data_IF_690079583751
#
_entry.id   IF_690079583751
#
_cell.length_a   1.000
_cell.length_b   1.000
_cell.length_c   1.000
_cell.angle_alpha   90.00
_cell.angle_beta   90.00
_cell.angle_gamma   90.00
#
_symmetry.space_group_name_H-M   'P 1'
#
loop_
_entity.id
_entity.type
_entity.pdbx_description
1 polymer ?
#
# COMPACT_ATOMS: atom_id res chain seq x y z
N UNK A 1 -1.85 18.59 -15.48
CA UNK A 1 -1.25 17.56 -14.63
C UNK A 1 -0.66 16.56 -15.44
N UNK A 2 0.84 16.67 -14.95
CA UNK A 2 1.54 15.08 -15.02
C UNK A 2 2.12 14.24 -14.34
N UNK A 3 2.29 12.92 -15.13
CA UNK A 3 2.52 11.46 -14.39
C UNK A 3 4.39 12.21 -13.79
N UNK A 4 4.97 12.05 -12.57
CA UNK A 4 6.00 12.44 -12.24
C UNK A 4 7.40 11.60 -12.21
N UNK A 5 8.28 11.55 -13.11
CA UNK A 5 9.30 10.89 -13.67
C UNK A 5 10.55 10.38 -11.96
N UNK A 6 10.85 10.01 -12.33
CA UNK A 6 12.25 8.82 -10.86
C UNK A 6 12.82 9.94 -10.69
N UNK A 7 13.71 11.25 -11.75
CA UNK A 7 14.26 12.40 -11.08
C UNK A 7 13.53 13.07 -9.71
N UNK A 8 12.55 13.46 -10.27
CA UNK A 8 11.13 14.22 -9.58
C UNK A 8 11.31 13.32 -8.09
N UNK A 9 10.57 12.14 -8.06
CA UNK A 9 10.02 11.10 -6.93
C UNK A 9 11.71 11.25 -6.18
N UNK A 10 12.80 11.03 -6.66
CA UNK A 10 14.04 11.02 -5.86
C UNK A 10 14.09 12.04 -5.04
N UNK A 11 14.03 13.33 -5.84
CA UNK A 11 14.09 14.82 -4.86
C UNK A 11 13.28 15.23 -4.33
N UNK A 12 11.98 14.66 -4.30
CA UNK A 12 11.20 14.96 -3.29
C UNK A 12 11.30 14.14 -1.91
N UNK A 13 11.86 12.54 -2.28
CA UNK A 13 11.85 11.81 -1.24
C UNK A 13 13.40 11.90 -0.34
N UNK A 14 13.98 12.17 -0.92
CA UNK A 14 15.75 12.95 -0.62
C UNK A 14 15.56 14.11 0.51
N UNK A 15 14.98 15.37 -0.52
CA UNK A 15 15.21 16.45 -0.01
C UNK A 15 13.72 17.17 1.17
N UNK A 16 12.45 16.16 0.77
CA UNK A 16 11.25 16.21 1.32
C UNK A 16 11.01 14.83 2.28
N UNK A 17 11.46 13.93 2.38
CA UNK A 17 10.79 13.02 2.81
C UNK A 17 9.27 12.35 2.56
N UNK A 18 9.23 12.63 1.73
CA UNK A 18 8.08 12.25 0.73
C UNK A 18 8.11 10.53 0.52
N UNK A 19 8.91 9.70 0.46
CA UNK A 19 9.10 8.69 1.12
C UNK A 19 10.06 7.96 2.13
N UNK A 20 9.58 7.18 3.48
CA UNK A 20 10.65 6.91 4.15
C UNK A 20 10.26 5.53 4.43
N UNK A 21 11.21 4.60 4.59
CA UNK A 21 12.35 4.52 4.51
C UNK A 21 12.59 4.57 2.44
N UNK A 22 13.20 5.15 2.10
CA UNK A 22 13.43 5.53 0.57
C UNK A 22 14.87 4.02 -0.18
N UNK A 23 14.27 3.90 -1.32
CA UNK A 23 14.99 2.76 -1.80
C UNK A 23 15.12 3.50 -3.06
N UNK A 24 16.75 3.72 -3.75
CA UNK A 24 17.01 4.82 -4.94
C UNK A 24 17.30 3.76 -5.77
N UNK A 25 16.37 3.40 -6.78
CA UNK A 25 16.72 2.17 -7.43
C UNK A 25 15.58 0.96 -7.48
N UNK A 26 15.34 0.05 -8.14
CA UNK A 26 14.71 -1.33 -8.26
C UNK A 26 15.88 -2.19 -7.47
N UNK A 27 15.40 -2.79 -6.71
CA UNK A 27 15.86 -3.93 -5.81
C UNK A 27 15.21 -5.46 -6.34
N UNK A 28 16.27 -6.10 -6.88
CA UNK A 28 15.50 -7.05 -7.95
C UNK A 28 16.30 -8.64 -7.62
N UNK A 29 17.41 -8.46 -6.74
CA UNK A 29 18.27 -9.52 -6.27
C UNK A 29 18.50 -9.83 -4.81
N UNK A 30 18.13 -10.08 -4.01
CA UNK A 30 18.84 -10.30 -2.24
C UNK A 30 19.54 -11.54 -2.75
N UNK A 31 20.81 -11.35 -2.12
CA UNK A 31 22.04 -12.49 -2.20
C UNK A 31 21.41 -13.93 -1.51
N UNK A 32 20.31 -13.56 -0.78
CA UNK A 32 20.04 -14.90 0.18
C UNK A 32 18.79 -15.45 -0.33
N UNK A 33 17.87 -14.96 -0.75
CA UNK A 33 16.79 -15.19 -1.33
C UNK A 33 16.76 -15.67 -2.78
N UNK A 34 16.19 -16.34 -3.64
CA UNK A 34 15.76 -16.67 -4.58
C UNK A 34 14.34 -16.16 -4.96
N UNK A 35 14.12 -15.31 -6.11
CA UNK A 35 13.06 -15.07 -6.65
C UNK A 35 12.62 -13.46 -5.48
N UNK A 36 13.35 -12.45 -5.66
CA UNK A 36 12.70 -11.48 -4.60
C UNK A 36 11.76 -10.57 -5.88
N UNK A 37 10.22 -10.34 -5.24
CA UNK A 37 9.45 -9.54 -5.88
C UNK A 37 10.36 -8.03 -5.57
N UNK A 38 10.76 -7.25 -6.85
CA UNK A 38 11.52 -6.14 -7.32
C UNK A 38 10.24 -5.33 -6.21
N UNK A 39 10.88 -4.19 -5.74
CA UNK A 39 10.80 -3.17 -5.00
C UNK A 39 11.98 -1.51 -5.33
N UNK A 40 11.28 -0.15 -4.88
CA UNK A 40 12.19 0.60 -4.80
C UNK A 40 11.70 1.66 -6.23
N UNK A 41 12.87 2.43 -6.62
CA UNK A 41 12.36 3.73 -7.60
C UNK A 41 12.06 3.42 -8.61
N UNK A 42 11.05 3.07 -9.87
CA UNK A 42 11.04 3.16 -11.31
C UNK A 42 11.15 4.03 -11.54
N UNK A 43 10.64 4.07 -13.14
CA UNK A 43 10.90 4.98 -14.29
C UNK A 43 10.17 6.26 -13.73
N UNK A 44 8.57 5.70 -13.77
CA UNK A 44 7.41 6.83 -13.39
C UNK A 44 6.38 6.34 -12.11
N UNK A 45 7.59 6.06 -11.19
CA UNK A 45 6.20 5.81 -9.76
C UNK A 45 7.92 4.78 -9.08
N UNK A 46 6.79 4.24 -7.46
CA UNK A 46 7.78 3.66 -7.05
C UNK A 46 7.00 2.50 -6.36
N UNK A 47 7.69 1.10 -6.21
CA UNK A 47 7.37 -0.32 -6.30
C UNK A 47 7.12 -0.40 -4.44
N UNK A 48 6.56 -0.05 -3.84
CA UNK A 48 6.46 -0.11 -2.19
C UNK A 48 6.50 -1.43 -1.82
N UNK A 49 7.12 -1.34 -0.73
CA UNK A 49 7.17 -2.83 -0.14
C UNK A 49 5.91 -3.04 0.66
N UNK A 50 5.48 -4.76 1.19
CA UNK A 50 4.27 -5.01 2.16
C UNK A 50 5.58 -5.06 3.42
N UNK A 51 4.87 -4.65 4.54
CA UNK A 51 5.38 -4.84 5.90
C UNK A 51 5.19 -6.35 6.33
N UNK A 52 5.45 -6.75 7.67
CA UNK A 52 5.54 -8.20 8.15
C UNK A 52 4.34 -7.82 8.79
N UNK A 53 3.23 -7.21 9.04
CA UNK A 53 2.29 -7.07 9.80
C UNK A 53 1.38 -7.33 9.26
N UNK A 54 0.21 -8.38 9.53
CA UNK A 54 -0.84 -9.12 8.56
C UNK A 54 -2.69 -9.02 9.27
N UNK A 55 -3.34 -8.29 8.73
CA UNK A 55 -4.97 -9.17 9.54
C UNK A 55 -5.47 -9.92 8.46
N UNK A 56 -5.77 -10.72 8.45
CA UNK A 56 -6.44 -11.77 7.65
C UNK A 56 -7.70 -12.19 8.16
N UNK A 57 -8.67 -11.48 6.90
CA UNK A 57 -10.29 -11.79 7.27
C UNK A 57 -10.66 -12.97 7.35
N UNK A 58 -11.90 -13.81 8.26
CA UNK A 58 -11.95 -14.66 8.85
C UNK A 58 -13.66 -14.28 8.76
N UNK A 59 -14.31 -15.79 8.44
CA UNK A 59 -15.91 -15.55 8.72
C UNK A 59 -16.42 -16.36 9.46
N UNK A 60 -15.70 -16.33 10.95
CA UNK A 60 -16.01 -17.22 11.99
C UNK A 60 -17.14 -17.03 12.48
N UNK A 61 -17.30 -14.98 12.87
CA UNK A 61 -18.35 -14.79 13.78
C UNK A 61 -19.12 -13.99 13.04
N UNK A 62 -19.17 -13.51 11.28
CA UNK A 62 -20.12 -12.80 11.35
C UNK A 62 -20.16 -12.98 10.45
N UNK A 63 -22.30 -12.88 9.88
CA UNK A 63 -22.89 -13.67 8.94
C UNK A 63 -22.88 -12.54 7.67
N UNK A 64 -22.13 -11.31 7.92
CA UNK A 64 -22.03 -10.25 7.09
C UNK A 64 -21.20 -9.29 6.96
N UNK A 65 -20.90 -8.98 5.76
CA UNK A 65 -19.15 -7.33 5.94
C UNK A 65 -20.20 -6.37 6.00
N UNK A 66 -20.36 -5.80 6.61
CA UNK A 66 -21.09 -4.18 7.03
C UNK A 66 -20.27 -3.39 7.04
N UNK A 67 -20.10 -1.95 6.35
CA UNK A 67 -18.61 -1.08 6.51
C UNK A 67 -19.42 -0.03 7.97
N UNK A 68 -20.52 0.12 7.77
CA UNK A 68 -21.03 1.24 8.69
C UNK A 68 -20.92 0.40 10.46
N UNK A 69 -21.17 -1.12 10.44
CA UNK A 69 -20.75 -2.03 11.68
C UNK A 69 -19.88 -2.83 11.23
N UNK A 70 -18.21 -2.35 11.28
CA UNK A 70 -17.58 -3.53 10.86
C UNK A 70 -17.01 -4.17 11.96
N UNK A 71 -17.22 -5.40 11.78
CA UNK A 71 -16.45 -6.44 13.12
C UNK A 71 -14.99 -6.54 13.03
N UNK A 72 -14.43 -5.53 13.87
CA UNK A 72 -13.20 -5.65 14.21
C UNK A 72 -12.48 -7.71 14.46
N UNK A 73 -12.82 -8.11 15.42
CA UNK A 73 -13.22 -9.46 15.49
C UNK A 73 -13.22 -10.45 14.44
N UNK A 74 -13.64 -10.22 12.75
CA UNK A 74 -13.35 -10.40 11.57
C UNK A 74 -12.14 -11.22 11.38
N UNK A 75 -11.18 -10.66 12.00
CA UNK A 75 -9.49 -10.59 11.46
C UNK A 75 -8.80 -11.29 12.73
N UNK A 76 -7.85 -12.16 12.27
CA UNK A 76 -6.68 -12.69 12.71
C UNK A 76 -5.42 -12.03 12.31
N UNK A 77 -5.28 -11.46 13.46
CA UNK A 77 -3.47 -10.87 13.72
C UNK A 77 -2.34 -11.52 13.22
N UNK A 78 -1.51 -11.34 12.22
CA UNK A 78 -0.75 -12.31 12.17
C UNK A 78 0.64 -11.76 11.14
N UNK A 79 1.73 -12.04 12.34
CA UNK A 79 3.20 -11.30 11.99
C UNK A 79 4.01 -12.47 11.34
N UNK A 80 4.76 -12.25 10.52
CA UNK A 80 5.97 -12.72 10.16
C UNK A 80 6.33 -12.48 8.53
N UNK A 81 7.26 -13.46 7.47
CA UNK A 81 7.45 -12.90 6.59
C UNK A 81 7.01 -13.73 5.55
N UNK A 82 5.70 -14.17 5.77
CA UNK A 82 4.97 -14.66 4.84
C UNK A 82 3.65 -14.56 5.56
N UNK A 83 2.48 -14.43 4.69
CA UNK A 83 0.78 -14.36 4.93
C UNK A 83 0.66 -15.34 4.39
N UNK A 84 -0.34 -15.58 4.38
CA UNK A 84 -1.04 -16.85 3.52
C UNK A 84 -2.87 -16.51 3.73
N UNK A 85 -3.01 -16.01 2.36
CA UNK A 85 -4.57 -15.55 2.32
C UNK A 85 -5.47 -16.72 1.68
N UNK A 86 -6.69 -17.13 2.74
CA UNK A 86 -7.41 -18.01 2.59
C UNK A 86 -8.05 -17.79 0.91
N UNK A 87 -8.62 -18.84 0.37
CA UNK A 87 -9.56 -18.63 -1.29
C UNK A 87 -10.59 -17.86 -0.68
N UNK A 88 -10.71 -17.09 -1.72
CA UNK A 88 -11.91 -16.21 -2.26
C UNK A 88 -11.96 -15.47 -0.87
N UNK A 89 -10.81 -15.19 -0.04
CA UNK A 89 -10.19 -14.35 1.13
C UNK A 89 -9.81 -12.80 0.92
N UNK A 90 -9.58 -12.24 1.55
CA UNK A 90 -8.65 -10.88 1.80
C UNK A 90 -7.92 -10.92 2.74
N UNK A 91 -6.86 -9.85 2.98
CA UNK A 91 -5.96 -9.78 3.92
C UNK A 91 -5.52 -8.37 3.92
N UNK A 92 -5.91 -7.39 5.41
CA UNK A 92 -5.22 -6.02 5.05
C UNK A 92 -3.77 -6.20 5.43
N UNK A 93 -2.75 -5.04 5.13
CA UNK A 93 -1.37 -5.05 5.35
C UNK A 93 -1.18 -3.95 5.34
N UNK A 94 0.28 -3.18 5.77
CA UNK A 94 0.64 -1.80 5.48
C UNK A 94 1.68 -1.58 4.61
N UNK A 95 2.07 -0.69 3.94
CA UNK A 95 3.52 -0.09 3.47
C UNK A 95 4.71 -0.43 4.11
N UNK A 96 5.48 -0.72 4.11
CA UNK A 96 6.96 -0.30 5.29
C UNK A 96 7.48 1.01 4.99
N UNK A 97 7.52 1.44 3.49
CA UNK A 97 7.20 2.92 3.52
C UNK A 97 5.94 3.81 4.15
N UNK A 98 6.71 5.17 4.65
CA UNK A 98 5.96 6.07 5.21
C UNK A 98 5.68 7.44 4.27
N UNK A 99 4.65 7.74 3.37
CA UNK A 99 4.39 8.33 2.49
C UNK A 99 4.19 9.68 3.17
N UNK A 100 4.77 10.72 2.68
CA UNK A 100 4.39 12.25 3.16
C UNK A 100 3.80 13.12 1.65
N UNK A 101 2.20 13.50 0.86
CA UNK A 101 2.49 13.77 -0.15
C UNK A 101 1.86 15.28 -0.26
N UNK A 102 2.74 15.74 -1.29
CA UNK A 102 2.70 17.52 -1.62
C UNK A 102 1.34 18.10 -1.63
N UNK A 103 1.03 18.94 -1.24
CA UNK A 103 -0.56 19.75 -1.49
C UNK A 103 -0.74 20.10 -2.88
N UNK A 104 0.12 19.91 -4.01
CA UNK A 104 -0.36 19.96 -5.70
C UNK A 104 0.22 18.31 -6.31
N UNK A 105 -0.41 17.47 -5.46
CA UNK A 105 0.33 16.03 -5.68
C UNK A 105 -1.00 14.86 -5.56
N UNK A 106 -1.64 14.01 -6.52
CA UNK A 106 -2.30 13.44 -6.20
C UNK A 106 -1.72 11.75 -6.76
N UNK A 107 -1.80 11.07 -5.40
CA UNK A 107 -1.12 9.52 -5.54
C UNK A 107 -2.22 8.34 -6.13
N UNK A 108 -1.72 7.86 -7.06
CA UNK A 108 -3.02 6.51 -7.50
C UNK A 108 -1.72 5.55 -7.23
N UNK A 109 -2.19 4.28 -6.56
CA UNK A 109 -1.77 2.72 -6.46
C UNK A 109 -2.19 2.08 -7.14
N UNK A 110 -1.47 1.17 -7.64
CA UNK A 110 -1.69 0.04 -8.73
C UNK A 110 -0.67 -1.10 -8.31
N UNK A 111 -1.79 -2.61 -8.24
CA UNK A 111 -1.18 -3.85 -7.96
C UNK A 111 0.33 -3.84 -8.77
N UNK A 112 0.49 -4.88 -8.16
CA UNK A 112 1.87 -5.44 -8.84
C UNK A 112 1.48 -6.44 -9.90
N UNK A 113 2.18 -6.40 -10.55
CA UNK A 113 2.30 -7.47 -12.32
C UNK A 113 2.29 -8.90 -11.77
N UNK A 114 3.57 -9.05 -10.76
CA UNK A 114 3.68 -10.73 -10.26
C UNK A 114 2.32 -11.14 -9.58
N UNK A 115 1.82 -10.28 -8.49
CA UNK A 115 0.64 -10.64 -7.75
C UNK A 115 -0.70 -10.74 -9.15
N UNK A 116 -0.99 -10.00 -9.50
CA UNK A 116 -1.66 -9.49 -10.23
C UNK A 116 -1.94 -11.07 -11.18
N UNK A 117 -0.89 -11.23 -12.07
CA UNK A 117 -0.78 -12.77 -12.78
C UNK A 117 -1.20 -14.09 -11.77
N UNK A 118 -1.24 -13.50 -10.66
CA UNK A 118 -1.46 -15.10 -9.60
C UNK A 118 -2.63 -14.57 -9.26
N UNK A 119 -3.91 -13.55 -9.87
CA UNK A 119 -5.42 -13.59 -9.01
C UNK A 119 -5.17 -12.89 -7.75
N UNK A 120 -4.32 -12.07 -7.20
CA UNK A 120 -4.15 -11.28 -6.29
C UNK A 120 -4.28 -9.89 -6.26
N UNK A 121 -5.08 -9.51 -6.24
CA UNK A 121 -5.69 -7.94 -6.32
C UNK A 121 -5.10 -6.97 -5.05
N UNK A 122 -4.04 -5.93 -5.59
CA UNK A 122 -4.14 -5.24 -4.30
C UNK A 122 -5.26 -3.46 -4.44
N UNK A 123 -5.49 -3.37 -3.85
CA UNK A 123 -6.97 -2.22 -4.01
C UNK A 123 -6.21 -1.15 -2.74
N UNK A 124 -6.17 0.01 -3.07
CA UNK A 124 -6.10 1.33 -2.41
C UNK A 124 -6.37 2.82 -2.95
N UNK A 125 -7.21 3.31 -2.22
CA UNK A 125 -8.10 4.35 -2.59
C UNK A 125 -7.09 5.44 -2.97
N UNK A 126 -6.92 6.84 -3.79
CA UNK A 126 -6.00 7.34 -3.85
C UNK A 126 -5.24 8.25 -2.87
N UNK A 127 -4.23 8.43 -2.71
CA UNK A 127 -3.48 8.92 -1.73
C UNK A 127 -3.71 10.52 -2.70
N UNK A 128 -4.57 11.58 -1.24
CA UNK A 128 -4.80 13.00 -1.68
C UNK A 128 -4.02 13.39 -1.01
N UNK A 129 -3.70 15.09 -1.99
CA UNK A 129 -3.13 16.23 -1.30
C UNK A 129 -2.76 16.19 0.19
N UNK A 130 -1.54 15.56 0.96
CA UNK A 130 -1.11 16.68 2.05
C UNK A 130 -1.65 15.30 2.83
N UNK A 131 -2.05 13.87 2.33
CA UNK A 131 -1.91 12.73 2.83
C UNK A 131 -0.70 12.24 3.56
N UNK A 132 -0.44 11.86 5.13
CA UNK A 132 1.09 10.99 5.24
C UNK A 132 0.09 10.20 6.30
N UNK A 133 1.42 8.90 5.88
CA UNK A 133 0.88 7.24 6.63
C UNK A 133 1.64 6.70 6.57
N UNK A 134 1.73 5.41 7.14
CA UNK A 134 1.89 4.21 6.05
C UNK A 134 0.36 3.68 5.36
N UNK A 135 0.99 3.28 4.31
CA UNK A 135 -0.33 3.25 3.28
C UNK A 135 -1.35 1.77 3.97
N UNK A 136 -2.58 1.56 4.02
CA UNK A 136 -2.96 0.09 4.19
C UNK A 136 -3.04 -0.71 2.70
N UNK A 137 -2.93 -1.69 2.95
CA UNK A 137 -2.74 -2.70 1.97
C UNK A 137 -3.95 -3.24 1.88
N UNK A 138 -4.99 -3.28 0.65
CA UNK A 138 -6.21 -4.04 0.76
C UNK A 138 -5.95 -5.88 0.01
N UNK A 139 -5.44 -6.85 0.26
CA UNK A 139 -5.17 -7.99 -0.65
C UNK A 139 -6.37 -8.64 -0.72
N UNK A 140 -6.81 -9.02 -1.67
CA UNK A 140 -8.11 -9.68 -2.23
C UNK A 140 -7.24 -10.98 -2.82
N UNK A 141 -7.49 -12.42 -2.14
CA UNK A 141 -7.09 -13.62 -3.33
C UNK A 141 -8.62 -14.11 -3.88
N UNK A 142 -8.79 -13.89 -5.47
CA UNK A 142 -9.66 -14.43 -5.67
C UNK A 142 -9.85 -15.86 -6.70
N UNK A 143 -8.43 -16.12 -6.08
CA UNK A 143 -8.60 -17.66 -6.56
C UNK A 143 -8.99 -18.85 -5.17
N UNK A 144 -9.22 -20.44 -5.75
CA UNK A 144 -9.50 -21.06 -4.63
C UNK A 144 -8.49 -21.90 -4.24
N UNK A 145 -7.52 -21.28 -3.95
CA UNK A 145 -7.08 -21.62 -3.41
C UNK A 145 -5.97 -20.62 -2.45
N UNK A 146 -5.31 -21.16 -1.25
CA UNK A 146 -4.64 -20.04 -0.63
C UNK A 146 -3.26 -19.15 -1.70
N UNK A 147 -3.43 -17.70 -0.94
CA UNK A 147 -2.38 -17.27 -1.49
C UNK A 147 -1.39 -16.76 -0.47
N UNK A 148 0.26 -16.74 -1.22
CA UNK A 148 0.85 -15.95 -0.35
C UNK A 148 1.38 -14.51 -0.56
N UNK A 149 1.60 -14.08 0.88
CA UNK A 149 1.87 -12.54 -0.03
C UNK A 149 3.67 -12.42 0.99
N UNK A 150 4.59 -11.86 0.42
CA UNK A 150 6.22 -11.90 1.04
C UNK A 150 6.21 -10.48 1.60
N UNK A 151 6.67 -10.54 2.92
CA UNK A 151 6.98 -9.52 3.44
C UNK A 151 8.10 -8.80 3.20
N UNK A 152 8.52 -7.27 3.10
CA UNK A 152 9.56 -6.62 3.01
C UNK A 152 9.77 -7.10 1.52
N UNK A 153 9.07 -7.34 0.71
CA UNK A 153 9.25 -7.47 -1.05
C UNK A 153 8.08 -6.52 -1.57
N UNK A 154 8.27 -6.79 -2.83
CA UNK A 154 7.40 -5.25 -3.78
C UNK A 154 5.79 -5.89 -3.87
N UNK A 155 4.94 -5.20 -3.16
CA UNK A 155 3.38 -5.23 -3.59
C UNK A 155 2.45 -4.47 -4.44
N UNK A 156 2.80 -3.27 -4.59
CA UNK A 156 2.19 -2.75 -5.84
C UNK A 156 3.28 -1.43 -5.81
N UNK A 157 2.45 -0.55 -6.73
CA UNK A 157 3.22 0.65 -7.47
C UNK A 157 2.31 1.85 -6.81
N UNK A 158 3.10 2.92 -6.78
CA UNK A 158 2.72 4.42 -6.46
C UNK A 158 3.07 5.02 -7.44
N UNK A 159 2.01 5.70 -8.48
CA UNK A 159 2.14 6.57 -9.58
C UNK A 159 1.83 7.64 -8.77
N UNK A 160 2.56 9.26 -9.42
CA UNK A 160 2.71 10.52 -8.60
C UNK A 160 2.00 11.23 -9.28
N UNK A 161 1.13 11.79 -9.40
CA UNK A 161 0.05 12.75 -10.56
C UNK A 161 0.27 14.76 -9.82
N UNK A 162 1.28 15.16 -10.43
CA UNK A 162 0.91 16.65 -9.81
C UNK A 162 -0.11 17.56 -10.99
N UNK A 163 -0.18 17.96 -9.87
CA UNK A 163 -1.88 18.95 -10.69
C UNK A 163 -0.82 20.22 -10.98
N UNK A 164 -1.53 20.70 -12.12
CA UNK A 164 -1.31 21.90 -12.16
C UNK A 164 -1.29 23.39 -12.05
N UNK A 165 -2.74 23.03 -10.83
CA UNK A 165 -2.53 24.22 -9.48
C UNK A 165 -2.46 23.43 -8.18
N UNK A 166 -2.82 24.06 -6.92
CA UNK A 166 -2.72 23.83 -5.48
C UNK A 166 -4.09 23.65 -5.21
N UNK A 167 -5.08 22.15 -5.07
CA UNK A 167 -6.12 22.33 -4.49
C UNK A 167 -6.52 23.16 -3.14
N UNK A 168 -7.83 23.86 -3.43
CA UNK A 168 -7.99 24.73 -2.66
C UNK A 168 -8.33 24.21 -1.36
N UNK A 169 -8.44 22.76 -1.08
CA UNK A 169 -8.69 22.02 0.22
C UNK A 169 -8.55 20.50 0.33
N UNK A 170 -7.13 20.13 0.73
CA UNK A 170 -6.18 19.35 0.47
C UNK A 170 -7.03 17.85 1.97
N UNK A 171 -6.55 16.99 2.23
CA UNK A 171 -6.66 15.94 2.87
C UNK A 171 -6.95 16.82 4.56
N UNK A 172 -5.25 16.95 4.79
CA UNK A 172 -5.26 18.08 6.04
C UNK A 172 -6.22 18.60 6.38
N UNK A 173 -6.54 19.64 5.61
CA UNK A 173 -7.60 20.61 5.55
C UNK A 173 -8.86 20.17 6.18
N UNK A 174 -9.29 19.14 5.87
CA UNK A 174 -10.57 18.15 6.00
C UNK A 174 -10.91 17.10 7.42
N UNK A 175 -9.20 17.10 8.08
CA UNK A 175 -9.20 16.22 8.98
C UNK A 175 -9.23 15.01 8.78
N UNK A 176 -9.09 14.18 7.38
CA UNK A 176 -9.04 13.36 6.84
C UNK A 176 -9.07 11.95 7.92
N UNK A 177 -9.73 10.91 7.97
CA UNK A 177 -9.76 9.76 9.01
C UNK A 177 -8.66 9.06 9.18
N UNK A 178 -7.74 9.24 8.12
CA UNK A 178 -6.60 8.39 7.60
C UNK A 178 -5.45 8.82 7.58
N UNK A 179 -5.57 10.07 8.36
CA UNK A 179 -3.96 10.69 8.57
C UNK A 179 -3.10 9.86 9.49
N UNK A 180 -2.06 10.10 9.57
CA UNK A 180 -0.71 9.72 10.19
C UNK A 180 -0.99 7.94 10.83
N UNK A 181 -1.44 7.64 9.96
CA UNK A 181 -1.31 6.22 9.84
C UNK A 181 0.32 5.10 10.00
N UNK A 182 -0.44 4.17 11.11
CA UNK A 182 1.79 3.75 12.10
C UNK A 182 1.45 2.30 11.97
N UNK A 183 0.10 1.65 11.94
CA UNK A 183 -0.14 0.39 11.80
C UNK A 183 -1.26 -0.10 10.84
N UNK A 184 -1.68 -1.50 10.73
CA UNK A 184 -2.69 -1.78 9.54
C UNK A 184 -4.08 -1.44 9.98
N UNK A 185 -4.49 -0.34 9.52
CA UNK A 185 -5.82 0.56 10.07
C UNK A 185 -6.91 -0.18 9.48
N UNK A 186 -8.23 -0.47 10.54
CA UNK A 186 -9.31 -0.94 10.10
C UNK A 186 -9.90 0.27 9.55
N UNK A 187 -11.65 -0.26 8.91
CA UNK A 187 -12.47 0.94 8.20
C UNK A 187 -13.13 1.78 9.24
N UNK A 188 -12.89 3.23 9.36
CA UNK A 188 -13.69 4.42 10.20
C UNK A 188 -14.59 5.01 9.29
N UNK A 189 -15.89 5.06 9.99
CA UNK A 189 -16.76 6.18 9.69
C UNK A 189 -16.78 7.14 9.56
#
# INVERSE_FOLDING_TARGET
>A
MSIMPDKWIREMAEKNGMIEPFVNGQQKEDQKKQGLISFGLSSYGYDARVADEFKIFTNIDSATVDPKDFAAHGFVDRKGPVCVIPPNSFALARTVEYFRIPRDVLVICVGKSTYARCGIIVNVTPLEPEWEGHVTLEFSNTTPLPAKIYANEGACQFLFLKGDDVCEVSYADRAGKYMKQRGVTLPKI
#
